data_IF_360623356488
#
_entry.id   IF_360623356488
#
_cell.length_a   1.000
_cell.length_b   1.000
_cell.length_c   1.000
_cell.angle_alpha   90.00
_cell.angle_beta   90.00
_cell.angle_gamma   90.00
#
_symmetry.space_group_name_H-M   'P 1'
#
loop_
_entity.id
_entity.type
_entity.pdbx_description
1 polymer ?
#
# COMPACT_ATOMS: atom_id res chain seq x y z
N UNK A 1 -5.26 -20.58 50.31
CA UNK A 1 -4.14 -21.28 49.93
C UNK A 1 -3.01 -19.92 48.82
N UNK A 2 -1.82 -19.92 49.50
CA UNK A 2 -1.11 -18.52 49.06
C UNK A 2 -0.83 -19.32 47.76
N UNK A 3 -0.87 -18.07 46.85
CA UNK A 3 -0.25 -17.91 45.61
C UNK A 3 1.10 -18.55 45.39
N UNK A 4 1.70 -19.63 44.87
CA UNK A 4 2.94 -20.22 44.46
C UNK A 4 3.61 -19.30 43.65
N UNK A 5 4.00 -18.33 43.76
CA UNK A 5 4.73 -17.37 42.31
C UNK A 5 6.32 -17.49 42.08
N UNK A 6 6.42 -17.45 40.99
CA UNK A 6 7.95 -18.44 40.68
C UNK A 6 8.50 -16.64 40.40
N UNK A 7 9.84 -17.03 40.56
CA UNK A 7 11.04 -15.56 41.28
C UNK A 7 11.76 -15.76 40.31
N UNK A 8 12.08 -14.25 39.56
CA UNK A 8 12.51 -14.12 38.55
C UNK A 8 14.14 -14.89 38.41
N UNK A 9 14.55 -15.57 39.68
CA UNK A 9 15.64 -16.67 39.51
C UNK A 9 15.52 -18.09 39.06
N UNK A 10 13.83 -18.13 39.60
CA UNK A 10 13.32 -19.63 39.11
C UNK A 10 13.08 -19.57 37.83
N UNK A 11 12.46 -18.47 36.83
CA UNK A 11 11.81 -18.28 35.34
C UNK A 11 13.41 -18.38 34.78
N UNK A 12 14.32 -17.70 35.15
CA UNK A 12 15.90 -17.85 34.70
C UNK A 12 16.45 -18.90 34.50
N UNK A 13 16.34 -19.72 35.49
CA UNK A 13 16.56 -21.08 35.73
C UNK A 13 16.19 -22.43 34.52
N UNK A 14 14.50 -21.71 34.88
CA UNK A 14 14.25 -22.53 33.99
C UNK A 14 14.20 -22.50 32.51
N UNK A 15 14.03 -21.15 32.28
CA UNK A 15 14.67 -21.17 30.47
C UNK A 15 15.84 -21.39 30.19
N UNK A 16 16.87 -21.42 31.05
CA UNK A 16 18.57 -21.99 30.71
C UNK A 16 18.52 -23.55 30.36
N UNK A 17 17.45 -24.12 31.73
CA UNK A 17 17.13 -25.70 31.47
C UNK A 17 16.92 -26.03 29.92
N UNK A 18 15.84 -25.39 29.61
CA UNK A 18 15.06 -25.48 28.37
C UNK A 18 15.95 -25.26 26.98
N UNK A 19 16.79 -24.27 27.16
CA UNK A 19 17.59 -23.96 25.73
C UNK A 19 18.62 -25.05 25.97
N UNK A 20 19.15 -25.59 27.04
CA UNK A 20 20.14 -26.79 27.44
C UNK A 20 19.66 -27.94 26.36
N UNK A 21 18.58 -28.56 27.14
CA UNK A 21 17.58 -29.85 26.77
C UNK A 21 17.63 -29.45 25.19
N UNK A 22 17.08 -28.17 24.90
CA UNK A 22 17.20 -28.10 23.09
C UNK A 22 18.36 -28.13 22.10
N UNK A 23 19.47 -27.29 22.70
CA UNK A 23 20.99 -27.72 22.34
C UNK A 23 21.37 -29.28 22.94
N UNK A 24 20.59 -30.25 23.56
CA UNK A 24 21.02 -31.93 23.45
C UNK A 24 20.92 -32.34 22.38
N UNK A 25 19.27 -32.20 22.01
CA UNK A 25 18.99 -33.46 21.42
C UNK A 25 18.91 -32.09 19.87
N UNK A 26 19.68 -31.34 19.79
CA UNK A 26 19.50 -30.85 18.06
C UNK A 26 21.19 -30.73 17.96
N UNK A 27 21.94 -30.69 18.30
CA UNK A 27 23.54 -30.85 18.31
C UNK A 27 24.00 -31.43 19.49
N UNK A 28 23.38 -32.56 20.12
CA UNK A 28 24.01 -33.76 20.64
C UNK A 28 25.22 -32.92 21.10
N UNK A 29 25.28 -31.75 21.83
CA UNK A 29 25.90 -31.45 22.50
C UNK A 29 25.50 -30.21 23.60
N UNK A 30 26.26 -29.97 24.78
CA UNK A 30 25.32 -29.72 26.13
C UNK A 30 26.75 -28.19 26.46
N UNK A 31 27.50 -28.27 25.56
CA UNK A 31 28.68 -26.69 26.07
C UNK A 31 28.08 -25.42 25.35
N UNK A 32 26.83 -25.05 25.03
CA UNK A 32 26.48 -24.06 24.92
C UNK A 32 27.28 -22.91 24.26
N UNK A 33 28.48 -23.60 23.18
CA UNK A 33 29.30 -22.55 23.00
C UNK A 33 28.58 -21.39 22.24
N UNK A 34 27.62 -21.71 21.39
CA UNK A 34 26.90 -20.46 20.56
C UNK A 34 25.73 -19.85 21.17
N UNK A 35 25.87 -18.89 21.04
CA UNK A 35 24.53 -17.66 21.91
C UNK A 35 23.53 -17.47 20.90
N UNK A 36 22.76 -18.56 20.55
CA UNK A 36 21.26 -18.37 19.51
C UNK A 36 20.12 -17.27 20.21
N UNK A 37 20.92 -16.60 21.09
CA UNK A 37 19.51 -15.51 21.24
C UNK A 37 19.76 -14.42 20.38
N UNK A 38 20.70 -14.12 19.76
CA UNK A 38 20.55 -12.64 18.63
C UNK A 38 19.91 -13.07 17.74
N UNK A 39 19.87 -14.75 16.93
CA UNK A 39 19.48 -15.03 16.03
C UNK A 39 17.80 -15.23 16.36
N UNK A 40 17.44 -16.03 17.65
CA UNK A 40 15.91 -15.91 18.00
C UNK A 40 15.58 -14.65 18.09
N UNK A 41 16.12 -13.54 18.59
CA UNK A 41 15.70 -12.17 18.71
C UNK A 41 15.32 -11.69 17.33
N UNK A 42 16.35 -11.52 16.39
CA UNK A 42 16.20 -11.23 15.04
C UNK A 42 14.89 -11.70 14.46
N UNK A 43 14.96 -13.22 14.78
CA UNK A 43 13.38 -13.56 14.18
C UNK A 43 12.21 -13.10 14.96
N UNK A 44 12.14 -12.82 15.89
CA UNK A 44 10.77 -12.40 17.12
C UNK A 44 10.63 -10.96 16.20
N UNK A 45 11.87 -10.01 16.41
CA UNK A 45 12.08 -8.75 15.58
C UNK A 45 11.21 -8.44 14.36
N UNK A 46 11.86 -9.32 12.99
CA UNK A 46 11.18 -9.42 11.80
C UNK A 46 9.82 -9.53 11.73
N UNK A 47 9.36 -10.81 12.71
CA UNK A 47 7.93 -10.99 12.49
C UNK A 47 7.19 -9.45 13.21
N UNK A 48 7.68 -8.93 14.38
CA UNK A 48 7.21 -8.11 14.70
C UNK A 48 6.75 -6.94 13.41
N UNK A 49 7.80 -6.24 12.66
CA UNK A 49 7.80 -5.60 11.81
C UNK A 49 7.19 -5.96 10.67
N UNK A 50 7.14 -7.11 10.21
CA UNK A 50 5.63 -7.65 9.58
C UNK A 50 4.32 -7.18 9.55
N UNK A 51 4.08 -7.46 11.14
CA UNK A 51 2.64 -7.29 11.82
C UNK A 51 2.53 -5.92 11.39
N UNK A 52 4.07 -5.02 11.65
CA UNK A 52 3.40 -3.48 11.70
C UNK A 52 3.45 -2.63 10.27
N UNK A 53 3.71 -3.26 9.03
CA UNK A 53 3.90 -3.26 7.82
C UNK A 53 2.27 -3.75 7.37
N UNK A 54 1.82 -5.01 7.89
CA UNK A 54 0.67 -4.88 7.58
C UNK A 54 -0.63 -3.92 8.12
N UNK A 55 -0.17 -3.84 9.57
CA UNK A 55 -1.16 -2.95 9.94
C UNK A 55 -0.79 -1.74 9.46
N UNK A 56 -0.01 -1.19 8.83
CA UNK A 56 0.15 0.22 8.14
C UNK A 56 -0.24 0.07 6.88
N UNK A 57 -0.34 -1.04 6.36
CA UNK A 57 -0.94 -1.32 5.05
C UNK A 57 -2.02 -1.18 4.99
N UNK A 58 -2.97 -1.79 6.30
CA UNK A 58 -4.21 -2.11 6.30
C UNK A 58 -5.02 -0.17 6.74
N UNK A 59 -4.28 0.36 6.99
CA UNK A 59 -4.55 1.62 7.83
C UNK A 59 -4.64 2.52 6.76
N UNK A 60 -3.50 2.39 5.92
CA UNK A 60 -3.99 2.80 4.20
C UNK A 60 -4.92 2.74 3.57
N UNK A 61 -5.59 1.50 3.78
CA UNK A 61 -6.33 0.89 3.10
C UNK A 61 -7.83 1.39 3.42
N UNK A 62 -8.00 1.59 4.67
CA UNK A 62 -8.82 2.45 5.34
C UNK A 62 -9.10 4.03 5.19
N UNK A 63 -8.02 4.14 4.55
CA UNK A 63 -8.30 5.73 5.34
C UNK A 63 -8.06 6.42 3.50
N UNK A 64 -7.30 5.32 2.64
CA UNK A 64 -7.40 5.83 1.36
C UNK A 64 -8.05 4.45 0.52
N UNK A 65 -9.15 4.71 0.57
CA UNK A 65 -9.91 3.86 -0.16
C UNK A 65 -9.56 4.26 -1.93
N UNK A 66 -9.14 3.36 -2.57
CA UNK A 66 -9.31 2.97 -4.06
C UNK A 66 -10.07 3.60 -5.06
N UNK A 67 -9.68 5.22 -5.14
CA UNK A 67 -10.86 6.08 -5.43
C UNK A 67 -12.61 5.64 -5.92
N UNK A 68 -13.34 5.57 -5.53
CA UNK A 68 -14.48 5.14 -5.57
C UNK A 68 -14.94 5.22 -7.07
N UNK A 69 -14.90 4.50 -7.94
CA UNK A 69 -15.45 4.46 -9.47
C UNK A 69 -16.46 4.85 -9.33
N UNK A 70 -17.42 4.48 -8.57
CA UNK A 70 -18.78 5.20 -7.92
C UNK A 70 -19.15 6.77 -8.50
N UNK A 71 -18.08 7.42 -8.09
CA UNK A 71 -18.21 9.01 -8.21
C UNK A 71 -17.40 9.56 -9.11
N UNK A 72 -16.45 9.03 -10.21
CA UNK A 72 -15.89 9.60 -10.76
C UNK A 72 -16.40 10.26 -12.68
N UNK A 73 -16.31 10.72 -12.89
CA UNK A 73 -16.83 11.46 -14.10
C UNK A 73 -16.24 10.54 -15.53
N UNK A 74 -15.34 10.16 -15.11
CA UNK A 74 -14.45 9.04 -16.08
C UNK A 74 -13.71 8.36 -15.28
N UNK A 75 -13.58 6.76 -15.56
CA UNK A 75 -13.66 5.84 -15.53
C UNK A 75 -12.68 5.27 -16.14
N UNK A 76 -11.06 4.35 -15.77
CA UNK A 76 -10.55 3.77 -16.42
C UNK A 76 -10.42 2.46 -15.99
N UNK A 77 -10.21 1.72 -16.79
CA UNK A 77 -9.92 0.21 -16.22
C UNK A 77 -8.51 -0.08 -16.74
N UNK A 78 -8.05 -0.33 -15.25
CA UNK A 78 -6.23 -0.43 -14.57
C UNK A 78 -5.73 -1.65 -15.50
N UNK A 79 -6.24 -2.67 -16.02
CA UNK A 79 -6.07 -3.81 -16.72
C UNK A 79 -6.16 -4.04 -17.92
N UNK A 80 -6.91 -3.26 -18.76
CA UNK A 80 -7.07 -3.04 -20.00
C UNK A 80 -6.74 -1.67 -20.44
N UNK A 81 -6.56 -0.47 -20.01
CA UNK A 81 -5.96 0.76 -20.14
C UNK A 81 -7.39 1.54 -20.99
N UNK A 82 -8.49 1.23 -20.63
CA UNK A 82 -9.93 0.75 -21.53
C UNK A 82 -10.17 2.53 -20.61
N UNK A 83 -10.65 3.62 -21.35
CA UNK A 83 -11.27 4.67 -20.86
C UNK A 83 -12.43 4.91 -21.26
N UNK A 84 -13.16 4.83 -19.91
CA UNK A 84 -15.18 5.50 -19.67
C UNK A 84 -15.90 6.59 -19.44
N UNK A 85 -16.79 7.14 -20.15
CA UNK A 85 -17.40 8.59 -19.43
C UNK A 85 -18.61 7.77 -19.02
N UNK A 86 -19.32 8.62 -17.73
CA UNK A 86 -20.23 8.51 -17.12
C UNK A 86 -20.62 9.39 -17.34
N UNK A 87 -21.86 8.91 -18.01
CA UNK A 87 -23.01 9.54 -18.34
C UNK A 87 -24.45 9.08 -18.53
N UNK A 88 -25.35 10.28 -17.22
CA UNK A 88 -26.45 9.90 -16.49
C UNK A 88 -26.50 8.57 -15.93
N UNK A 89 -25.14 7.77 -15.43
CA UNK A 89 -25.44 6.93 -14.29
C UNK A 89 -24.69 5.53 -15.20
N UNK A 90 -24.93 5.40 -16.89
CA UNK A 90 -24.35 4.91 -17.68
C UNK A 90 -22.60 5.11 -17.76
N UNK A 91 -22.18 4.25 -18.09
CA UNK A 91 -20.74 3.47 -18.31
C UNK A 91 -20.87 3.81 -20.28
N UNK A 92 -20.09 4.85 -21.13
CA UNK A 92 -19.81 4.90 -22.28
C UNK A 92 -18.57 4.64 -22.54
N UNK A 93 -18.10 3.50 -23.40
CA UNK A 93 -16.31 3.28 -24.00
C UNK A 93 -15.94 4.70 -25.05
N UNK A 94 -14.67 5.50 -24.40
CA UNK A 94 -14.05 6.63 -24.62
C UNK A 94 -12.89 5.93 -25.50
N UNK A 95 -12.43 6.51 -26.47
CA UNK A 95 -11.35 5.86 -27.65
C UNK A 95 -10.09 6.97 -26.52
N UNK A 96 -9.90 7.75 -25.65
CA UNK A 96 -9.32 8.25 -24.88
C UNK A 96 -10.01 9.12 -24.07
N UNK A 97 -8.92 9.91 -23.42
CA UNK A 97 -8.89 10.88 -21.90
C UNK A 97 -9.79 11.80 -22.74
N UNK A 98 -9.18 12.71 -23.36
CA UNK A 98 -10.00 13.76 -23.77
C UNK A 98 -11.30 14.11 -24.46
N UNK A 99 -11.98 12.48 -25.10
CA UNK A 99 -12.99 12.68 -25.69
C UNK A 99 -13.88 12.14 -24.22
N UNK A 100 -13.27 11.51 -23.32
CA UNK A 100 -14.05 11.16 -21.99
C UNK A 100 -14.40 12.17 -21.33
N UNK A 101 -13.52 13.35 -21.01
CA UNK A 101 -13.64 14.49 -20.80
C UNK A 101 -14.61 15.60 -21.27
N UNK A 102 -14.41 15.58 -23.05
CA UNK A 102 -15.86 16.12 -23.70
C UNK A 102 -17.12 15.65 -23.63
N UNK A 103 -17.17 14.57 -23.90
CA UNK A 103 -18.42 13.62 -23.30
C UNK A 103 -19.16 14.13 -22.03
N UNK A 104 -18.62 14.07 -20.66
CA UNK A 104 -18.77 14.32 -19.75
C UNK A 104 -18.73 16.06 -19.02
N UNK A 105 -18.99 16.73 -20.31
CA UNK A 105 -18.81 18.32 -20.49
C UNK A 105 -17.74 19.06 -19.24
N UNK A 106 -16.46 18.24 -19.03
CA UNK A 106 -15.54 18.69 -17.66
C UNK A 106 -14.64 19.48 -18.87
N UNK A 107 -15.06 20.19 -19.71
CA UNK A 107 -13.89 21.27 -20.28
C UNK A 107 -13.27 22.19 -19.52
N UNK A 108 -12.49 21.53 -18.62
CA UNK A 108 -11.72 22.62 -17.44
C UNK A 108 -10.63 22.84 -18.27
N UNK A 109 -9.99 23.90 -19.09
CA UNK A 109 -8.66 24.17 -19.57
C UNK A 109 -9.08 24.32 -20.93
N UNK A 110 -9.87 25.10 -22.03
CA UNK A 110 -9.79 25.97 -22.90
C UNK A 110 -9.53 27.12 -22.60
N UNK A 111 -8.82 27.81 -22.07
CA UNK A 111 -8.51 29.51 -22.40
C UNK A 111 -8.03 29.32 -23.96
N UNK A 112 -9.28 30.18 -24.63
CA UNK A 112 -9.29 30.39 -26.15
C UNK A 112 -8.34 31.50 -25.97
N UNK A 113 -6.93 30.82 -27.31
CA UNK A 113 -6.23 31.92 -27.65
C UNK A 113 -7.08 32.39 -28.77
N UNK A 114 -7.35 33.82 -29.08
CA UNK A 114 -8.30 34.35 -29.71
C UNK A 114 -7.33 34.09 -31.44
N UNK A 115 -7.89 33.47 -32.28
CA UNK A 115 -7.34 33.52 -33.45
C UNK A 115 -7.54 34.69 -34.06
N UNK A 116 -6.72 35.84 -33.99
CA UNK A 116 -6.55 36.93 -34.67
C UNK A 116 -6.46 36.79 -36.21
N UNK A 117 -7.59 36.85 -37.10
CA UNK A 117 -7.33 36.74 -38.39
C UNK A 117 -8.11 38.82 -39.02
N UNK A 118 -6.63 38.83 -39.27
CA UNK A 118 -6.34 40.09 -39.78
C UNK A 118 -6.07 39.79 -41.58
N UNK A 119 -7.40 39.98 -42.38
CA UNK A 119 -6.51 39.89 -43.66
C UNK A 119 -7.46 41.32 -43.91
N UNK A 120 -6.35 41.83 -44.28
CA UNK A 120 -7.03 43.19 -45.60
C UNK A 120 -5.80 43.94 -46.17
N UNK A 121 -5.20 43.45 -47.54
CA UNK A 121 -5.96 44.87 -48.51
C UNK A 121 -5.02 45.04 -49.15
N UNK A 122 -3.58 45.37 -50.08
CA UNK A 122 -3.11 46.06 -50.86
C UNK A 122 -3.41 47.07 -51.51
N UNK A 123 -3.52 47.99 -51.81
CA UNK A 123 -3.55 48.86 -52.55
C UNK A 123 -2.19 49.61 -53.47
N UNK A 124 -2.01 50.33 -54.38
CA UNK A 124 -0.95 50.66 -55.25
C UNK A 124 -0.08 51.49 -54.11
N UNK A 125 0.94 51.86 -54.50
CA UNK A 125 1.98 53.25 -55.21
C UNK A 125 3.28 52.61 -55.22
#
# INVERSE_FOLDING_TARGET
>A
MPLNLSNRDQNSGHLFYNRRLRAAITRFSVRMKHDDRKQQAAVALSIVFVLIGLGWMALLHIWKPAGLVGQSAIVGNRDTGAVYAKIDGRLYPALNLTSARLAVGNAAARRGSRRAKSRSIRPDR
#
